data_IF_600203508596
#
_entry.id   IF_600203508596
#
_cell.length_a   1.000
_cell.length_b   1.000
_cell.length_c   1.000
_cell.angle_alpha   90.00
_cell.angle_beta   90.00
_cell.angle_gamma   90.00
#
_symmetry.space_group_name_H-M   'P 1'
#
loop_
_entity.id
_entity.type
_entity.pdbx_description
1 polymer ?
#
# COMPACT_ATOMS: atom_id res chain seq x y z
N UNK A 1 -18.41 1.73 -11.68
CA UNK A 1 -18.06 1.07 -13.16
C UNK A 1 -18.09 -0.37 -12.78
N UNK A 2 -18.78 -1.63 -13.31
CA UNK A 2 -18.97 -2.72 -12.77
C UNK A 2 -17.49 -3.26 -13.89
N UNK A 3 -17.40 -4.76 -13.32
CA UNK A 3 -16.09 -5.64 -13.68
C UNK A 3 -16.31 -5.56 -15.08
N UNK A 4 -17.45 -6.51 -15.40
CA UNK A 4 -17.77 -6.54 -16.81
C UNK A 4 -17.79 -5.61 -17.65
N UNK A 5 -17.94 -4.02 -17.31
CA UNK A 5 -17.75 -3.18 -18.53
C UNK A 5 -15.94 -2.98 -18.80
N UNK A 6 -15.32 -3.26 -17.35
CA UNK A 6 -14.34 -2.40 -17.58
C UNK A 6 -13.26 -3.20 -18.34
N UNK A 7 -13.62 -4.84 -17.90
CA UNK A 7 -12.82 -5.59 -18.47
C UNK A 7 -12.77 -5.73 -19.96
N UNK A 8 -14.14 -5.64 -21.05
CA UNK A 8 -14.43 -5.34 -21.89
C UNK A 8 -14.09 -4.05 -23.04
N UNK A 9 -13.49 -3.28 -21.91
CA UNK A 9 -13.38 -1.72 -22.12
C UNK A 9 -11.62 -2.16 -22.56
N UNK A 10 -11.12 -2.61 -21.53
CA UNK A 10 -9.32 -3.13 -22.24
C UNK A 10 -9.38 -3.81 -23.31
N UNK A 11 -10.29 -4.44 -23.30
CA UNK A 11 -10.16 -5.74 -24.30
C UNK A 11 -10.01 -5.09 -25.79
N UNK A 12 -11.18 -4.27 -25.55
CA UNK A 12 -11.47 -3.08 -26.60
C UNK A 12 -10.29 -2.06 -27.18
N UNK A 13 -9.64 -1.45 -26.28
CA UNK A 13 -8.28 -0.80 -25.96
C UNK A 13 -6.91 -1.45 -26.66
N UNK A 14 -7.21 -2.69 -26.66
CA UNK A 14 -5.82 -3.62 -26.96
C UNK A 14 -6.29 -4.15 -28.56
N UNK A 15 -7.60 -3.92 -29.06
CA UNK A 15 -7.95 -3.95 -30.21
C UNK A 15 -7.92 -5.47 -30.54
N UNK A 16 -7.79 -6.22 -29.36
CA UNK A 16 -7.77 -7.87 -29.60
C UNK A 16 -9.20 -8.70 -29.48
N UNK A 17 -9.28 -9.63 -30.30
CA UNK A 17 -11.29 -10.36 -29.93
C UNK A 17 -10.71 -11.58 -28.43
N UNK A 18 -12.15 -11.43 -28.26
CA UNK A 18 -12.86 -12.48 -26.93
C UNK A 18 -11.73 -13.57 -27.43
N UNK A 19 -11.91 -14.14 -28.28
CA UNK A 19 -11.02 -15.52 -28.79
C UNK A 19 -9.81 -15.35 -28.11
N UNK A 20 -8.82 -14.13 -29.00
CA UNK A 20 -7.63 -14.04 -28.06
C UNK A 20 -7.64 -13.80 -27.28
N UNK A 21 -7.90 -13.15 -26.30
CA UNK A 21 -8.14 -12.67 -25.04
C UNK A 21 -8.15 -13.92 -23.96
N UNK A 22 -9.16 -14.70 -24.58
CA UNK A 22 -9.65 -16.05 -23.94
C UNK A 22 -8.50 -16.85 -23.98
N UNK A 23 -7.57 -17.01 -24.46
CA UNK A 23 -6.60 -17.86 -24.84
C UNK A 23 -5.68 -17.91 -23.97
N UNK A 24 -5.05 -16.06 -23.89
CA UNK A 24 -4.21 -15.57 -23.17
C UNK A 24 -4.38 -15.94 -21.96
N UNK A 25 -5.28 -15.74 -21.09
CA UNK A 25 -6.32 -15.62 -20.25
C UNK A 25 -6.17 -17.41 -19.54
N UNK A 26 -5.69 -18.13 -20.38
CA UNK A 26 -6.26 -19.59 -20.07
C UNK A 26 -7.87 -20.03 -19.95
N UNK A 27 -8.69 -19.61 -20.52
CA UNK A 27 -10.26 -19.95 -20.32
C UNK A 27 -10.31 -19.70 -21.40
N UNK A 28 -12.00 -20.77 -21.61
CA UNK A 28 -12.73 -20.11 -22.71
C UNK A 28 -13.43 -19.45 -23.44
N UNK A 29 -13.41 -18.74 -24.75
CA UNK A 29 -14.36 -17.71 -25.32
C UNK A 29 -15.54 -17.61 -24.41
N UNK A 30 -16.76 -18.22 -24.28
CA UNK A 30 -17.55 -18.54 -24.03
C UNK A 30 -17.62 -18.02 -22.39
N UNK A 31 -16.79 -18.29 -21.35
CA UNK A 31 -16.26 -17.88 -20.08
C UNK A 31 -16.49 -16.34 -20.14
N UNK A 32 -15.76 -16.17 -20.82
CA UNK A 32 -14.76 -14.56 -20.92
C UNK A 32 -16.37 -13.56 -21.35
N UNK A 33 -17.44 -14.18 -22.37
CA UNK A 33 -18.41 -13.83 -22.89
C UNK A 33 -19.32 -13.13 -22.03
N UNK A 34 -19.36 -15.00 -21.19
CA UNK A 34 -20.27 -14.60 -19.76
C UNK A 34 -19.57 -13.70 -18.90
N UNK A 35 -18.36 -13.14 -18.65
CA UNK A 35 -17.73 -12.41 -17.55
C UNK A 35 -17.84 -11.12 -18.17
N UNK A 36 -17.71 -10.48 -19.95
CA UNK A 36 -18.01 -9.61 -19.98
C UNK A 36 -19.51 -8.75 -20.28
N UNK A 37 -20.60 -10.05 -20.29
CA UNK A 37 -22.11 -9.49 -19.69
C UNK A 37 -22.59 -9.44 -18.97
N UNK A 38 -21.77 -9.68 -17.65
CA UNK A 38 -22.30 -9.70 -16.23
C UNK A 38 -23.02 -11.00 -15.95
N UNK A 39 -23.18 -12.00 -16.90
CA UNK A 39 -23.98 -13.28 -16.93
C UNK A 39 -23.36 -13.84 -15.88
N UNK A 40 -21.90 -13.89 -15.43
CA UNK A 40 -21.13 -15.01 -14.23
C UNK A 40 -20.21 -14.13 -13.63
N UNK A 41 -20.48 -14.14 -12.52
CA UNK A 41 -19.12 -13.49 -11.55
C UNK A 41 -18.12 -14.56 -11.45
N UNK A 42 -16.39 -13.60 -11.85
CA UNK A 42 -15.86 -14.30 -11.53
C UNK A 42 -15.12 -14.52 -10.51
N UNK A 43 -14.10 -15.82 -10.56
CA UNK A 43 -13.27 -15.78 -8.56
C UNK A 43 -12.00 -14.64 -9.31
N UNK A 44 -11.34 -14.49 -7.52
CA UNK A 44 -10.71 -13.75 -7.41
C UNK A 44 -9.30 -14.13 -7.88
N UNK A 45 -9.09 -15.22 -8.37
CA UNK A 45 -8.12 -15.61 -9.13
C UNK A 45 -8.12 -15.07 -10.42
N UNK A 46 -9.02 -15.29 -10.56
CA UNK A 46 -8.91 -14.56 -12.33
C UNK A 46 -9.32 -12.99 -12.61
N UNK A 47 -9.86 -12.47 -11.34
CA UNK A 47 -9.48 -10.55 -11.26
C UNK A 47 -8.09 -10.57 -11.02
N UNK A 48 -7.17 -11.08 -10.69
CA UNK A 48 -5.98 -10.50 -10.53
C UNK A 48 -5.21 -11.15 -11.87
N UNK A 49 -5.13 -12.18 -12.75
CA UNK A 49 -5.20 -12.60 -14.44
C UNK A 49 -5.30 -11.38 -15.10
N UNK A 50 -6.77 -11.07 -14.65
CA UNK A 50 -7.09 -9.96 -15.99
C UNK A 50 -6.27 -8.40 -15.36
N UNK A 51 -5.86 -8.54 -13.92
CA UNK A 51 -5.32 -7.26 -13.59
C UNK A 51 -3.67 -7.36 -14.22
N UNK A 52 -2.85 -8.04 -14.02
CA UNK A 52 -1.48 -8.53 -14.59
C UNK A 52 -1.44 -8.50 -16.23
N UNK A 53 -2.30 -8.95 -16.78
CA UNK A 53 -2.38 -9.60 -18.17
C UNK A 53 -2.71 -7.89 -18.89
N UNK A 54 -3.32 -6.91 -18.05
CA UNK A 54 -4.00 -6.02 -18.85
C UNK A 54 -2.89 -5.09 -18.12
N UNK A 55 -2.27 -4.92 -17.16
CA UNK A 55 -1.02 -4.07 -16.39
C UNK A 55 -1.97 -2.62 -15.71
N UNK A 56 -3.04 -3.57 -15.13
CA UNK A 56 -4.20 -2.60 -14.02
C UNK A 56 -3.99 -3.06 -13.16
N UNK A 57 -4.40 -2.23 -11.87
CA UNK A 57 -5.03 -2.45 -10.81
C UNK A 57 -6.23 -3.54 -10.85
N UNK A 58 -6.46 -3.74 -9.63
CA UNK A 58 -7.21 -4.94 -9.16
C UNK A 58 -8.42 -4.09 -8.70
N UNK A 59 -8.27 -2.80 -7.97
CA UNK A 59 -9.35 -1.81 -7.78
C UNK A 59 -10.01 -1.19 -8.91
N UNK A 60 -9.04 -0.69 -9.76
CA UNK A 60 -9.17 -0.25 -11.32
C UNK A 60 -10.35 -1.47 -11.60
N UNK A 61 -10.40 -2.68 -11.95
CA UNK A 61 -11.07 -3.71 -12.64
C UNK A 61 -12.26 -3.77 -11.57
N UNK A 62 -12.44 -3.73 -10.17
CA UNK A 62 -13.34 -3.48 -9.37
C UNK A 62 -14.25 -2.52 -9.25
N UNK A 63 -13.41 -1.06 -10.46
CA UNK A 63 -14.69 0.07 -10.17
C UNK A 63 -14.33 0.58 -8.54
N UNK A 64 -13.41 0.64 -7.75
CA UNK A 64 -12.89 1.36 -6.54
C UNK A 64 -12.02 1.93 -6.68
N UNK A 65 -11.13 2.59 -7.94
CA UNK A 65 -10.06 3.41 -8.63
C UNK A 65 -10.96 3.84 -9.96
N UNK A 66 -10.38 5.01 -10.39
CA UNK A 66 -10.31 5.64 -11.59
C UNK A 66 -8.98 5.73 -11.63
N UNK A 67 -7.73 5.27 -10.89
CA UNK A 67 -6.66 4.60 -11.78
C UNK A 67 -6.24 3.71 -11.91
N UNK A 68 -5.81 3.36 -13.27
CA UNK A 68 -5.63 2.22 -13.47
C UNK A 68 -4.37 1.22 -13.05
N UNK A 69 -3.34 2.22 -12.33
CA UNK A 69 -2.29 1.75 -12.25
C UNK A 69 -1.79 1.64 -10.36
N UNK A 70 -3.12 0.92 -9.67
CA UNK A 70 -3.01 0.56 -8.52
C UNK A 70 -2.35 -0.52 -7.74
N UNK A 71 -2.26 -0.74 -6.62
CA UNK A 71 -0.96 -1.69 -5.83
C UNK A 71 -1.30 -2.64 -7.16
N UNK A 72 -0.55 -3.11 -7.48
CA UNK A 72 -0.58 -4.67 -8.53
C UNK A 72 -0.57 -5.67 -7.41
N UNK A 73 -1.27 -6.56 -7.06
CA UNK A 73 -1.74 -7.70 -6.66
C UNK A 73 -0.81 -8.60 -7.66
N UNK A 74 0.00 -9.38 -7.13
CA UNK A 74 0.98 -10.36 -7.60
C UNK A 74 -0.10 -12.06 -7.34
N UNK A 75 -0.09 -13.58 -8.17
CA UNK A 75 -0.63 -14.47 -7.92
C UNK A 75 -0.13 -14.83 -6.62
N UNK A 76 1.08 -14.37 -5.61
CA UNK A 76 1.75 -14.92 -5.01
C UNK A 76 0.74 -14.32 -3.17
N UNK A 77 0.43 -12.89 -3.68
CA UNK A 77 0.01 -12.04 -2.71
C UNK A 77 -1.67 -12.66 -2.30
N UNK A 78 -2.29 -13.29 -3.37
CA UNK A 78 -3.29 -14.15 -2.81
C UNK A 78 -3.43 -14.78 -1.73
N UNK A 79 -3.98 -15.18 -0.56
CA UNK A 79 -3.49 -15.91 0.30
C UNK A 79 -4.61 -17.11 -0.16
N UNK A 80 -3.65 -18.28 -0.15
CA UNK A 80 -4.38 -19.96 -0.51
C UNK A 80 -5.83 -19.66 0.16
N UNK A 81 -7.01 -20.50 -0.62
CA UNK A 81 -8.49 -20.50 -0.63
C UNK A 81 -8.23 -21.74 0.77
N UNK A 82 -7.49 -22.72 0.68
CA UNK A 82 -8.01 -23.87 1.44
C UNK A 82 -7.51 -23.64 2.66
N UNK A 83 -6.26 -21.82 3.15
CA UNK A 83 -6.47 -21.88 4.50
C UNK A 83 -6.84 -20.72 4.93
N UNK A 84 -8.17 -20.44 3.88
CA UNK A 84 -9.01 -19.31 4.33
C UNK A 84 -9.80 -19.65 4.56
N UNK A 85 -10.71 -21.56 5.05
CA UNK A 85 -11.46 -21.86 5.55
C UNK A 85 -12.19 -21.58 6.67
N UNK A 86 -11.46 -20.58 7.63
CA UNK A 86 -11.37 -20.66 8.94
C UNK A 86 -11.22 -18.99 9.27
N UNK A 87 -11.24 -18.56 7.84
CA UNK A 87 -10.50 -16.96 8.36
C UNK A 87 -12.25 -16.02 8.19
N UNK A 88 -11.84 -15.26 9.55
CA UNK A 88 -13.09 -14.29 9.40
C UNK A 88 -13.28 -13.12 7.75
N UNK A 89 -11.86 -13.52 7.52
CA UNK A 89 -12.08 -11.69 6.15
C UNK A 89 -12.70 -13.10 5.06
N UNK A 90 -13.23 -14.22 4.88
CA UNK A 90 -14.28 -14.86 3.83
C UNK A 90 -14.16 -14.33 2.46
N UNK A 91 -12.86 -14.84 1.85
CA UNK A 91 -12.47 -14.26 0.58
C UNK A 91 -11.84 -12.83 0.16
N UNK A 92 -11.75 -11.60 1.73
CA UNK A 92 -11.19 -10.21 1.37
C UNK A 92 -10.23 -10.38 1.28
N UNK A 93 -9.78 -9.71 0.03
CA UNK A 93 -8.44 -8.97 -0.27
C UNK A 93 -7.77 -8.03 0.44
N UNK A 94 -8.99 -7.23 1.54
CA UNK A 94 -8.34 -5.84 1.81
C UNK A 94 -7.11 -6.16 2.79
N UNK A 95 -7.00 -7.08 3.50
CA UNK A 95 -5.50 -7.06 4.19
C UNK A 95 -4.53 -7.23 3.38
N UNK A 96 -4.43 -7.87 2.02
CA UNK A 96 -3.53 -8.51 1.67
C UNK A 96 -3.13 -6.93 0.41
N UNK A 97 -4.07 -6.25 0.29
CA UNK A 97 -4.44 -4.77 -0.25
C UNK A 97 -3.41 -3.54 0.08
N UNK A 98 -3.64 -4.30 1.71
CA UNK A 98 -3.26 -2.83 2.46
C UNK A 98 -1.92 -3.10 3.01
N UNK A 99 -1.35 -4.63 2.92
CA UNK A 99 0.04 -4.67 3.39
C UNK A 99 0.84 -4.46 2.25
N UNK A 100 0.65 -4.87 1.16
CA UNK A 100 0.81 -4.58 -0.36
C UNK A 100 1.12 -2.80 -0.87
N UNK A 101 0.18 -2.33 -0.34
CA UNK A 101 -0.12 -0.63 -0.34
C UNK A 101 1.04 0.05 0.73
N UNK A 102 0.65 -0.37 1.68
CA UNK A 102 2.51 0.24 2.42
C UNK A 102 3.83 -0.49 2.36
N UNK A 103 3.93 -1.81 1.96
CA UNK A 103 4.85 -2.20 1.40
C UNK A 103 6.07 -1.75 0.61
N UNK A 104 4.76 -1.74 -0.58
CA UNK A 104 5.28 -0.77 -1.82
C UNK A 104 5.39 0.78 -1.32
N UNK A 105 4.75 1.61 -0.62
CA UNK A 105 4.98 2.94 -0.12
C UNK A 105 6.43 2.86 0.26
N UNK A 106 6.49 1.94 1.11
CA UNK A 106 8.26 2.38 2.02
C UNK A 106 9.16 2.25 0.78
N UNK A 107 9.38 0.95 0.13
CA UNK A 107 10.15 1.08 -1.11
C UNK A 107 10.03 2.19 -1.76
N UNK A 108 9.00 3.10 -2.21
CA UNK A 108 9.40 4.79 -2.20
C UNK A 108 10.13 5.30 -1.76
N UNK A 109 9.64 5.50 0.02
CA UNK A 109 10.47 6.37 0.45
C UNK A 109 11.68 5.97 1.06
N UNK A 110 12.04 4.81 0.85
CA UNK A 110 13.79 4.37 1.49
C UNK A 110 14.26 4.52 0.22
N UNK A 111 14.01 4.17 -1.10
CA UNK A 111 14.83 4.76 -2.29
C UNK A 111 14.90 6.38 -2.27
N UNK A 112 13.75 6.68 -2.15
CA UNK A 112 13.76 8.72 -1.95
C UNK A 112 14.80 9.45 -0.97
N UNK A 113 14.95 8.60 0.11
CA UNK A 113 15.62 8.90 1.55
C UNK A 113 16.78 8.69 1.18
N UNK A 114 17.13 7.54 0.29
CA UNK A 114 18.44 6.76 0.26
C UNK A 114 19.80 7.96 -0.67
N UNK A 115 18.77 8.14 -1.99
CA UNK A 115 19.47 9.43 -3.05
C UNK A 115 19.60 10.60 -1.68
N UNK A 116 19.52 11.08 -0.92
CA UNK A 116 19.67 12.10 0.28
C UNK A 116 21.30 12.26 0.58
N UNK A 117 21.59 10.59 0.94
CA UNK A 117 22.73 10.23 1.01
C UNK A 117 23.16 9.97 2.37
N UNK A 118 21.84 10.76 3.44
CA UNK A 118 22.09 11.09 4.85
C UNK A 118 21.82 10.09 5.46
N UNK A 119 22.53 9.26 6.38
CA UNK A 119 22.49 8.24 7.30
C UNK A 119 21.41 8.76 8.32
N UNK A 120 21.63 9.63 9.12
CA UNK A 120 20.95 10.18 10.22
C UNK A 120 19.37 10.11 9.88
N UNK A 121 18.67 10.54 8.91
CA UNK A 121 18.09 10.97 8.05
C UNK A 121 16.49 9.65 8.07
N UNK A 122 17.90 8.66 7.07
CA UNK A 122 17.27 7.06 6.76
C UNK A 122 16.91 6.47 8.72
N UNK A 123 17.78 6.51 9.30
CA UNK A 123 17.99 6.32 11.07
C UNK A 123 16.73 7.25 11.79
N UNK A 124 16.72 8.26 11.57
CA UNK A 124 15.31 8.86 12.08
C UNK A 124 13.98 7.97 11.69
N UNK A 125 13.67 8.46 10.62
CA UNK A 125 13.06 8.13 9.44
C UNK A 125 12.44 6.22 9.93
N UNK A 126 13.86 5.43 10.21
CA UNK A 126 13.19 3.79 10.17
C UNK A 126 13.62 3.80 11.88
N UNK A 127 13.57 4.26 12.67
CA UNK A 127 13.02 4.93 13.83
C UNK A 127 11.90 5.15 14.44
N UNK A 128 10.85 6.09 13.62
CA UNK A 128 9.30 6.26 13.89
C UNK A 128 8.74 5.17 12.82
N UNK A 129 9.32 4.32 11.95
CA UNK A 129 8.64 3.51 11.37
C UNK A 129 8.77 2.23 12.11
N UNK A 130 9.98 1.91 12.79
CA UNK A 130 9.75 0.75 13.66
C UNK A 130 9.11 0.43 15.66
N UNK A 131 9.21 1.98 15.80
CA UNK A 131 8.10 2.05 16.74
C UNK A 131 6.36 2.00 16.56
N UNK A 132 6.22 2.33 15.00
CA UNK A 132 4.81 1.94 14.84
C UNK A 132 4.62 0.63 14.64
N UNK A 133 5.49 -0.51 13.96
CA UNK A 133 5.39 -2.04 13.98
C UNK A 133 5.29 -2.08 15.38
N UNK A 134 6.40 -1.91 16.53
CA UNK A 134 6.60 -2.51 17.83
C UNK A 134 5.07 -2.49 18.58
N UNK A 135 4.46 -0.64 18.16
CA UNK A 135 3.24 -0.49 19.12
C UNK A 135 1.97 -1.68 18.81
N UNK A 136 2.32 -1.74 17.66
CA UNK A 136 0.78 -2.33 16.97
C UNK A 136 1.07 -3.93 17.20
N UNK A 137 2.50 -4.62 17.10
CA UNK A 137 3.02 -5.80 17.13
C UNK A 137 2.48 -6.11 18.99
N UNK A 138 3.11 -5.12 19.90
CA UNK A 138 2.94 -5.21 21.33
C UNK A 138 1.18 -5.33 22.08
N UNK A 139 0.62 -4.36 21.27
CA UNK A 139 -1.13 -4.31 21.69
C UNK A 139 -1.88 -5.64 21.14
N UNK A 140 -1.26 -6.25 20.08
CA UNK A 140 -1.52 -7.67 19.91
C UNK A 140 -0.99 -8.52 20.36
N UNK A 141 0.13 -8.63 20.71
CA UNK A 141 0.51 -9.69 22.13
C UNK A 141 0.19 -9.88 23.14
N UNK A 142 -0.05 -8.71 23.68
CA UNK A 142 -0.37 -8.31 25.30
C UNK A 142 -1.93 -8.72 25.05
N UNK A 143 -2.59 -9.01 23.85
CA UNK A 143 -4.05 -9.33 23.88
C UNK A 143 -4.11 -10.79 23.77
N UNK A 144 -3.38 -11.36 23.44
CA UNK A 144 -3.17 -13.02 23.55
C UNK A 144 -3.10 -13.42 24.92
N UNK A 145 -4.24 -14.58 25.56
CA UNK A 145 -4.49 -14.75 26.70
C UNK A 145 -2.99 -15.67 27.32
N UNK A 146 -2.69 -16.40 26.25
CA UNK A 146 -1.53 -17.49 26.79
C UNK A 146 -0.05 -17.05 26.11
N UNK A 147 0.02 -15.37 25.68
CA UNK A 147 1.50 -14.90 25.55
C UNK A 147 1.72 -14.40 26.78
N UNK A 148 3.49 -14.75 26.44
CA UNK A 148 4.35 -14.71 28.07
C UNK A 148 4.99 -12.86 27.68
N UNK A 149 3.88 -12.00 28.96
CA UNK A 149 5.09 -10.61 28.95
C UNK A 149 6.42 -10.88 28.94
N UNK A 150 7.52 -12.21 28.98
CA UNK A 150 8.87 -12.12 29.39
C UNK A 150 9.55 -11.56 28.12
N UNK A 151 8.45 -11.51 26.70
CA UNK A 151 8.60 -11.15 25.64
C UNK A 151 9.03 -9.63 25.03
N UNK A 152 8.89 -8.54 26.40
CA UNK A 152 9.13 -7.08 26.34
C UNK A 152 10.08 -7.17 27.33
N UNK A 153 11.11 -6.46 27.66
CA UNK A 153 11.69 -5.59 28.61
C UNK A 153 11.61 -4.52 29.09
N UNK A 154 10.26 -3.87 28.40
CA UNK A 154 10.01 -2.76 28.97
C UNK A 154 9.00 -3.02 29.97
N UNK A 155 8.82 -2.00 30.45
CA UNK A 155 7.25 -2.21 31.49
C UNK A 155 6.31 -2.31 31.44
N UNK A 156 4.95 -2.94 31.71
CA UNK A 156 3.64 -2.38 30.77
C UNK A 156 3.08 -0.58 30.85
N UNK A 157 3.47 -0.25 32.19
CA UNK A 157 3.52 1.21 32.71
C UNK A 157 4.05 1.79 31.38
N UNK A 158 5.47 1.92 31.26
CA UNK A 158 5.90 2.63 30.74
C UNK A 158 6.03 2.89 28.79
N UNK A 159 5.83 1.26 28.18
CA UNK A 159 5.93 1.84 26.82
C UNK A 159 5.45 2.33 26.14
N UNK A 160 4.41 2.50 26.52
CA UNK A 160 3.55 3.20 25.05
C UNK A 160 3.89 4.86 25.25
N UNK A 161 4.04 5.47 26.63
CA UNK A 161 4.71 6.54 26.34
C UNK A 161 5.63 7.06 25.86
N UNK A 162 6.81 5.75 26.24
CA UNK A 162 7.85 6.34 25.81
C UNK A 162 8.48 5.81 24.70
N UNK A 163 7.03 5.07 23.98
CA UNK A 163 6.90 4.57 22.81
C UNK A 163 6.41 6.40 21.71
N UNK A 164 5.55 6.62 22.15
CA UNK A 164 5.07 7.62 21.83
C UNK A 164 6.81 8.79 21.80
N UNK A 165 7.24 9.05 22.75
CA UNK A 165 8.37 10.66 22.94
C UNK A 165 9.09 9.70 21.99
N UNK A 166 9.44 8.64 21.58
CA UNK A 166 10.58 8.09 20.78
C UNK A 166 10.18 8.84 19.16
N UNK A 167 8.68 8.22 19.05
CA UNK A 167 8.45 8.96 17.41
C UNK A 167 8.37 10.40 17.65
N UNK A 168 7.69 10.86 18.68
CA UNK A 168 8.31 12.17 18.80
C UNK A 168 9.01 13.10 18.16
N UNK A 169 10.40 12.49 18.98
CA UNK A 169 11.77 12.74 18.72
C UNK A 169 12.61 12.29 17.37
N UNK A 170 11.75 11.12 16.74
CA UNK A 170 12.47 10.54 15.44
C UNK A 170 11.52 11.85 14.22
N UNK A 171 10.75 12.02 14.73
CA UNK A 171 10.03 13.09 13.82
C UNK A 171 10.46 14.37 13.82
N UNK A 172 10.28 14.59 15.03
CA UNK A 172 11.40 16.05 15.40
C UNK A 172 12.33 16.44 14.72
N UNK A 173 13.54 15.41 14.73
CA UNK A 173 14.70 14.94 13.97
C UNK A 173 14.85 14.98 12.38
N UNK A 174 13.95 14.37 11.80
CA UNK A 174 13.61 14.69 10.48
C UNK A 174 13.67 15.54 10.35
N UNK A 175 12.65 16.28 11.13
CA UNK A 175 11.95 17.99 10.43
C UNK A 175 13.25 19.08 10.70
N UNK A 176 14.24 18.86 11.66
CA UNK A 176 15.70 19.79 11.64
C UNK A 176 16.56 18.97 10.72
N UNK A 177 16.85 17.67 10.14
CA UNK A 177 17.29 17.14 9.44
C UNK A 177 17.23 17.81 8.13
N UNK A 178 15.91 17.96 7.03
CA UNK A 178 15.38 18.43 6.47
C UNK A 178 16.07 19.86 6.42
N UNK A 179 15.29 20.49 7.39
CA UNK A 179 15.83 22.09 7.17
C UNK A 179 17.29 22.36 7.10
N UNK A 180 18.40 21.35 7.02
CA UNK A 180 19.59 22.14 7.22
C UNK A 180 20.53 21.78 8.58
N UNK A 181 19.47 21.75 9.31
CA UNK A 181 20.09 21.71 10.97
C UNK A 181 20.44 20.15 11.43
N UNK A 182 21.75 20.39 12.33
CA UNK A 182 22.20 19.05 12.71
C UNK A 182 21.44 18.41 14.27
N UNK A 183 21.59 17.52 14.17
CA UNK A 183 21.43 16.38 15.37
C UNK A 183 22.43 16.15 16.28
N UNK A 184 22.30 15.55 17.30
CA UNK A 184 23.17 15.09 18.02
C UNK A 184 24.21 13.81 17.49
N UNK A 185 23.30 13.13 16.70
CA UNK A 185 24.30 11.89 15.48
C UNK A 185 24.47 12.44 14.46
N UNK A 186 23.77 13.61 13.59
CA UNK A 186 24.46 13.59 12.55
C UNK A 186 23.88 15.40 11.85
N UNK A 187 24.29 15.70 10.88
CA UNK A 187 24.24 16.51 10.38
C UNK A 187 22.94 16.85 9.38
N UNK A 188 22.48 17.97 9.01
CA UNK A 188 21.12 18.30 7.76
C UNK A 188 21.65 17.88 6.34
N UNK A 189 20.23 18.43 6.05
CA UNK A 189 20.77 18.16 4.15
C UNK A 189 21.19 19.41 4.04
N UNK A 190 22.45 19.07 3.00
CA UNK A 190 23.30 20.02 2.59
C UNK A 190 22.07 20.29 1.08
N UNK A 191 21.10 19.62 0.45
CA UNK A 191 20.45 20.10 -0.89
C UNK A 191 19.28 19.16 -0.56
N UNK A 192 18.08 19.60 -0.82
CA UNK A 192 16.77 18.54 -0.93
C UNK A 192 16.16 18.49 -2.26
N UNK A 193 17.02 18.96 -3.85
CA UNK A 193 16.86 18.13 -4.22
C UNK A 193 16.72 16.71 -4.84
N UNK A 194 16.87 15.55 -3.91
CA UNK A 194 16.54 14.36 -4.15
C UNK A 194 15.29 14.08 -3.54
N UNK A 195 14.82 15.27 -3.05
CA UNK A 195 13.69 15.08 -2.39
C UNK A 195 12.45 15.50 -3.35
N UNK A 196 13.07 16.33 -5.04
CA UNK A 196 11.66 16.67 -5.65
C UNK A 196 10.79 15.88 -5.86
N UNK A 197 9.80 15.94 -5.97
CA UNK A 197 8.97 14.68 -6.12
C UNK A 197 7.31 15.14 -7.09
N UNK A 198 6.91 14.81 -8.16
CA UNK A 198 5.52 14.88 -8.43
C UNK A 198 5.19 13.57 -8.69
N UNK A 199 4.17 13.72 -9.59
CA UNK A 199 3.08 12.62 -9.88
C UNK A 199 4.16 11.65 -10.80
N UNK A 200 4.27 12.99 -11.59
CA UNK A 200 4.76 12.07 -13.11
C UNK A 200 6.52 11.78 -12.69
N UNK A 201 6.93 12.69 -12.21
CA UNK A 201 8.24 11.99 -11.47
C UNK A 201 8.34 10.73 -11.08
N UNK A 202 7.52 10.54 -10.25
CA UNK A 202 7.06 8.99 -9.33
C UNK A 202 6.79 8.31 -9.61
N UNK A 203 5.97 8.28 -11.19
CA UNK A 203 5.20 7.42 -12.02
C UNK A 203 6.65 7.04 -13.04
N UNK A 204 7.34 7.86 -13.17
CA UNK A 204 8.74 7.58 -14.03
C UNK A 204 9.66 6.32 -13.47
N UNK A 205 9.93 6.94 -12.19
CA UNK A 205 11.19 6.37 -11.53
C UNK A 205 10.97 5.25 -10.86
N UNK A 206 9.56 4.76 -10.63
CA UNK A 206 8.77 3.91 -9.58
C UNK A 206 7.51 3.27 -10.47
N UNK A 207 7.55 2.66 -11.66
CA UNK A 207 6.46 2.43 -12.11
C UNK A 207 5.78 1.37 -11.35
N UNK A 208 6.28 0.34 -10.96
CA UNK A 208 5.93 -0.57 -9.60
C UNK A 208 4.86 -0.20 -9.23
N UNK A 209 5.51 1.46 -7.90
CA UNK A 209 4.94 1.20 -6.51
C UNK A 209 4.39 2.70 -6.23
N UNK A 210 4.57 3.40 -7.55
CA UNK A 210 4.26 4.88 -7.45
C UNK A 210 2.56 5.13 -6.81
N UNK A 211 2.28 4.23 -7.88
CA UNK A 211 0.43 3.95 -7.33
C UNK A 211 0.01 3.61 -6.43
N UNK A 212 0.62 2.75 -5.48
CA UNK A 212 0.45 2.08 -3.75
C UNK A 212 1.15 3.93 -2.98
N UNK A 213 1.71 4.39 -3.39
CA UNK A 213 2.15 5.39 -2.36
C UNK A 213 1.02 6.59 -2.82
N UNK A 214 0.78 6.71 -3.72
CA UNK A 214 -0.43 8.03 -4.32
C UNK A 214 -1.73 7.16 -3.60
N UNK A 215 -1.83 6.15 -3.88
CA UNK A 215 -3.20 5.42 -2.88
C UNK A 215 -3.36 5.90 -1.47
N UNK A 216 -1.94 5.07 -0.68
CA UNK A 216 -1.76 5.74 0.37
C UNK A 216 -1.88 6.67 0.89
N UNK A 217 -1.30 7.58 0.07
CA UNK A 217 -1.88 9.39 0.49
C UNK A 217 -2.89 9.71 0.11
N UNK A 218 -3.77 9.48 -0.06
CA UNK A 218 -5.26 9.45 -0.64
C UNK A 218 -6.19 8.83 0.49
N UNK A 219 -5.54 8.03 0.46
CA UNK A 219 -6.53 6.67 2.16
C UNK A 219 -6.18 7.52 3.10
N UNK A 220 -5.18 7.76 3.55
CA UNK A 220 -4.85 8.85 4.42
C UNK A 220 -5.26 9.61 4.66
N UNK A 221 -5.50 10.65 3.47
CA UNK A 221 -6.12 12.36 4.00
C UNK A 221 -7.68 12.18 3.85
N UNK A 222 -8.08 11.15 3.30
CA UNK A 222 -9.56 10.35 3.76
C UNK A 222 -10.02 10.52 5.48
N UNK A 223 -8.72 9.39 6.09
CA UNK A 223 -9.09 9.15 6.84
C UNK A 223 -8.81 10.34 7.94
N UNK A 224 -8.19 11.47 7.38
CA UNK A 224 -7.73 13.06 8.45
C UNK A 224 -8.93 13.93 8.37
N UNK A 225 -9.58 13.65 6.97
CA UNK A 225 -11.06 14.93 6.51
C UNK A 225 -11.98 14.13 7.53
N UNK A 226 -12.01 12.90 7.77
CA UNK A 226 -12.99 12.50 8.31
C UNK A 226 -12.94 12.82 10.14
N UNK A 227 -11.95 13.13 10.31
CA UNK A 227 -11.78 13.89 11.74
C UNK A 227 -11.26 15.13 12.21
N UNK A 228 -11.90 16.44 10.84
CA UNK A 228 -11.45 17.48 10.96
C UNK A 228 -12.85 17.99 10.99
N UNK A 229 -13.51 18.88 11.34
CA UNK A 229 -14.85 19.72 11.06
C UNK A 229 -14.86 20.38 9.62
N UNK A 230 -15.51 20.44 9.13
CA UNK A 230 -15.67 20.59 7.70
C UNK A 230 -15.28 22.25 7.19
N UNK A 231 -14.30 22.37 6.67
CA UNK A 231 -13.71 23.74 6.14
C UNK A 231 -15.28 24.73 5.43
N UNK A 232 -15.38 25.69 7.07
CA UNK A 232 -16.36 26.70 7.15
C UNK A 232 -16.25 27.71 5.84
N UNK A 233 -14.97 27.50 4.85
CA UNK A 233 -14.52 28.48 4.14
C UNK A 233 -14.70 27.97 2.71
N UNK A 234 -15.72 26.92 1.96
CA UNK A 234 -15.97 27.05 0.55
C UNK A 234 -17.02 27.80 -0.16
#
# INVERSE_FOLDING_TARGET
MEFNRIIKLLRTERGITQKQAAEDLHISQALLSHYEKGIRECGLDFVVRVADYYGVSCDYLLGRSADRTGAVLTADDIPNPDKMKDSVYHGSVLPTMNKKLISNSLNVLYAKVGQCHNKALVTEISTYLMMSVYKMFRLLYTSGPHNSASMFSISEGQWNGYSDAVMRMAEANVNVLLSGGSIKNGEGLDNTEPLAMTTESLTREFPLYASSLLNLVKTSETRIRGLTPPDENK
#
